data_IF_135929027356
#
_entry.id   IF_135929027356
#
_cell.length_a   1.000
_cell.length_b   1.000
_cell.length_c   1.000
_cell.angle_alpha   90.00
_cell.angle_beta   90.00
_cell.angle_gamma   90.00
#
_symmetry.space_group_name_H-M   'P 1'
#
loop_
_entity.id
_entity.type
_entity.pdbx_description
1 polymer ?
#
# COMPACT_ATOMS: atom_id res chain seq x y z
N UNK A 1 15.10 21.20 1.19
CA UNK A 1 13.67 21.36 1.03
C UNK A 1 12.86 20.43 1.77
N UNK A 2 12.20 20.53 2.78
CA UNK A 2 11.17 19.59 3.15
C UNK A 2 10.02 19.77 1.97
N UNK A 3 9.77 18.37 1.71
CA UNK A 3 8.49 18.53 1.01
C UNK A 3 7.22 17.90 1.86
N UNK A 4 7.05 19.15 2.62
CA UNK A 4 5.45 18.94 3.47
C UNK A 4 4.63 18.12 2.53
N UNK A 5 4.45 17.18 2.57
CA UNK A 5 3.63 16.21 2.23
C UNK A 5 2.16 16.65 2.93
N UNK A 6 1.47 17.94 2.46
CA UNK A 6 0.29 18.33 3.30
C UNK A 6 -0.66 17.01 2.79
N UNK A 7 -1.69 16.66 3.28
CA UNK A 7 -2.53 15.42 2.79
C UNK A 7 -3.60 16.89 3.21
N UNK A 8 -3.68 17.92 3.85
CA UNK A 8 -4.29 18.91 4.22
C UNK A 8 -5.11 19.39 3.26
N UNK A 9 -4.55 20.07 1.81
CA UNK A 9 -5.46 20.66 1.07
C UNK A 9 -6.80 19.75 0.29
N UNK A 10 -6.78 18.03 0.35
CA UNK A 10 -7.81 17.24 0.56
C UNK A 10 -8.74 17.72 0.94
N UNK A 11 -8.58 17.37 2.41
CA UNK A 11 -9.55 17.67 3.50
C UNK A 11 -10.16 18.67 3.52
N UNK A 12 -9.92 19.76 2.83
CA UNK A 12 -10.80 21.20 2.72
C UNK A 12 -11.32 21.41 1.19
N UNK A 13 -10.96 20.68 0.40
CA UNK A 13 -11.61 20.44 -0.55
C UNK A 13 -12.58 19.33 -0.60
N UNK A 14 -12.67 18.34 0.24
CA UNK A 14 -13.76 17.29 0.32
C UNK A 14 -14.75 17.93 1.68
N UNK A 15 -14.42 18.99 2.58
CA UNK A 15 -15.25 19.40 3.06
C UNK A 15 -16.21 21.07 2.68
N UNK A 16 -15.54 21.38 1.69
CA UNK A 16 -16.04 22.50 1.14
C UNK A 16 -16.63 21.89 -0.73
N UNK A 17 -16.28 20.87 -1.10
CA UNK A 17 -16.85 20.26 -2.15
C UNK A 17 -18.66 19.34 -1.46
N UNK A 18 -19.65 19.53 -2.33
CA UNK A 18 -20.47 18.26 -2.18
C UNK A 18 -20.67 17.32 -2.66
N UNK A 19 -19.42 17.36 -3.95
CA UNK A 19 -19.15 16.46 -4.94
C UNK A 19 -18.15 15.39 -4.29
N UNK A 20 -17.90 14.57 -4.12
CA UNK A 20 -16.78 13.40 -3.79
C UNK A 20 -15.91 13.42 -5.70
N UNK A 21 -14.05 14.08 -5.45
CA UNK A 21 -13.82 13.93 -6.63
C UNK A 21 -13.08 12.92 -6.81
N UNK A 22 -13.35 11.97 -6.19
CA UNK A 22 -12.69 10.48 -6.44
C UNK A 22 -14.18 9.52 -6.33
N UNK A 23 -15.59 9.67 -6.60
CA UNK A 23 -16.46 9.04 -6.92
C UNK A 23 -16.85 7.94 -7.72
N UNK A 24 -15.75 8.16 -9.10
CA UNK A 24 -15.82 7.22 -9.97
C UNK A 24 -14.68 6.49 -9.95
N UNK A 25 -13.76 6.65 -8.98
CA UNK A 25 -12.46 5.94 -8.36
C UNK A 25 -13.41 4.58 -7.74
N UNK A 26 -13.96 5.64 -6.49
CA UNK A 26 -14.47 4.56 -5.33
C UNK A 26 -15.23 3.89 -5.93
N UNK A 27 -16.76 4.30 -7.17
CA UNK A 27 -17.18 3.33 -7.92
C UNK A 27 -16.59 2.14 -8.60
N UNK A 28 -15.29 2.40 -9.03
CA UNK A 28 -15.02 1.05 -9.71
C UNK A 28 -14.11 0.26 -8.59
N UNK A 29 -13.25 0.55 -7.47
CA UNK A 29 -13.06 0.11 -6.59
C UNK A 29 -14.22 -0.82 -5.76
N UNK A 30 -15.57 -0.30 -5.27
CA UNK A 30 -16.56 -1.03 -5.22
C UNK A 30 -17.04 -2.13 -5.65
N UNK A 31 -17.26 -2.01 -7.50
CA UNK A 31 -17.43 -2.87 -8.02
C UNK A 31 -16.48 -4.36 -7.91
N UNK A 32 -15.06 -3.96 -8.02
CA UNK A 32 -14.10 -5.09 -7.75
C UNK A 32 -13.85 -5.77 -6.55
N UNK A 33 -15.00 -5.13 -5.49
CA UNK A 33 -15.16 -5.27 -4.15
C UNK A 33 -15.87 -6.35 -4.07
N UNK A 34 -17.04 -5.86 -4.83
CA UNK A 34 -18.66 -6.74 -5.23
C UNK A 34 -18.31 -7.98 -5.49
N UNK A 35 -17.32 -7.74 -7.12
CA UNK A 35 -16.98 -9.09 -7.58
C UNK A 35 -16.12 -9.84 -6.75
N UNK A 36 -15.46 -9.79 -5.65
CA UNK A 36 -14.79 -10.26 -4.82
C UNK A 36 -15.95 -10.90 -3.60
N UNK A 37 -17.20 -10.52 -3.30
CA UNK A 37 -18.02 -11.01 -2.58
C UNK A 37 -17.43 -10.03 -1.56
N UNK A 38 -16.71 -9.04 -1.32
CA UNK A 38 -16.48 -7.80 -0.33
C UNK A 38 -17.25 -6.51 -0.20
N UNK A 39 -17.68 -6.23 0.89
CA UNK A 39 -18.21 -4.70 1.15
C UNK A 39 -17.48 -3.52 0.33
N UNK A 40 -18.22 -2.65 0.09
CA UNK A 40 -17.68 -1.83 -0.76
C UNK A 40 -16.72 -0.42 0.02
N UNK A 41 -16.08 0.27 0.14
CA UNK A 41 -15.18 1.34 0.27
C UNK A 41 -15.87 1.81 1.87
N UNK A 42 -15.55 2.10 2.67
CA UNK A 42 -15.90 2.63 4.45
C UNK A 42 -16.08 4.29 4.17
N UNK A 43 -16.74 4.80 3.11
CA UNK A 43 -16.59 6.40 3.14
C UNK A 43 -17.27 6.69 4.26
N UNK A 44 -16.50 7.63 5.16
CA UNK A 44 -17.07 8.25 6.66
C UNK A 44 -16.87 9.98 6.41
N UNK A 45 -18.34 10.19 6.15
CA UNK A 45 -18.33 11.76 6.54
C UNK A 45 -17.18 12.52 7.11
N UNK A 46 -16.56 13.85 7.07
CA UNK A 46 -15.84 14.23 7.94
C UNK A 46 -16.99 14.47 9.07
N UNK A 47 -15.79 14.06 10.98
CA UNK A 47 -16.93 14.19 11.87
C UNK A 47 -15.78 16.12 12.48
N UNK A 48 -16.76 16.50 12.79
CA UNK A 48 -16.20 17.90 13.81
C UNK A 48 -15.07 17.30 14.95
N UNK A 49 -14.19 17.89 15.24
CA UNK A 49 -13.82 17.96 16.33
C UNK A 49 -12.66 16.16 16.98
N UNK A 50 -12.31 15.47 15.74
CA UNK A 50 -11.15 14.59 15.61
C UNK A 50 -10.04 15.60 15.31
N UNK A 51 -9.18 15.69 15.92
CA UNK A 51 -7.66 16.35 15.84
C UNK A 51 -7.02 15.44 16.58
N UNK A 52 -5.87 15.18 15.36
CA UNK A 52 -4.62 14.38 16.12
C UNK A 52 -3.25 15.11 15.94
N UNK A 53 -1.91 14.80 16.58
CA UNK A 53 -0.94 15.10 16.09
C UNK A 53 -0.64 14.54 14.80
N UNK A 54 0.03 15.09 13.90
CA UNK A 54 0.45 14.16 12.40
C UNK A 54 1.99 14.32 12.97
N UNK A 55 2.51 13.20 12.97
CA UNK A 55 3.66 12.52 13.41
C UNK A 55 4.77 13.06 12.05
N UNK A 56 5.35 13.76 11.94
CA UNK A 56 6.36 14.09 10.92
C UNK A 56 6.99 12.44 10.18
N UNK A 57 6.77 12.13 9.39
CA UNK A 57 7.51 11.08 8.48
C UNK A 57 8.50 11.15 7.50
N UNK A 58 9.29 10.87 7.56
CA UNK A 58 10.75 10.98 6.49
C UNK A 58 10.10 10.85 4.71
N UNK A 59 10.50 11.48 4.23
CA UNK A 59 9.98 10.58 3.15
C UNK A 59 10.88 9.15 2.47
N UNK A 60 10.40 8.62 1.60
CA UNK A 60 11.34 7.24 1.17
C UNK A 60 10.90 7.45 -0.11
N UNK A 61 12.12 6.94 -0.78
CA UNK A 61 12.45 6.79 -2.41
C UNK A 61 12.21 5.69 -2.88
N UNK A 62 12.01 5.63 -3.79
CA UNK A 62 11.58 3.97 -4.68
C UNK A 62 12.52 3.03 -3.87
N UNK A 63 13.98 3.31 -4.24
CA UNK A 63 14.91 2.21 -4.24
C UNK A 63 14.42 1.66 -2.29
N UNK A 64 14.71 2.83 -1.93
CA UNK A 64 14.27 1.84 -0.23
C UNK A 64 13.18 1.37 -0.32
N UNK A 65 11.61 1.39 -0.86
CA UNK A 65 10.29 1.02 -1.11
C UNK A 65 10.56 -0.75 -1.72
N UNK A 66 11.73 -0.53 -2.83
CA UNK A 66 12.15 -1.97 -3.32
C UNK A 66 13.38 -2.66 -2.58
N UNK A 67 13.60 -2.14 -1.84
CA UNK A 67 14.89 -2.86 -0.63
C UNK A 67 13.89 -3.43 0.26
N UNK A 68 12.95 -2.68 0.82
CA UNK A 68 11.75 -3.63 1.91
C UNK A 68 11.35 -4.83 1.11
N UNK A 69 10.81 -4.66 -0.22
CA UNK A 69 9.50 -5.46 -1.27
C UNK A 69 10.65 -6.85 -1.28
N UNK A 70 12.07 -6.27 -1.49
CA UNK A 70 12.62 -7.47 -1.50
C UNK A 70 12.97 -8.23 -0.51
N UNK A 71 13.28 -8.16 0.85
CA UNK A 71 13.43 -8.42 2.11
C UNK A 71 12.02 -9.33 2.22
N UNK A 72 10.74 -8.96 1.97
CA UNK A 72 9.38 -9.16 2.37
C UNK A 72 9.40 -10.82 1.12
N UNK A 73 9.44 -10.60 -0.09
CA UNK A 73 9.61 -11.49 -1.12
C UNK A 73 10.49 -12.43 -0.44
N UNK A 74 12.26 -12.48 -0.64
CA UNK A 74 12.90 -13.08 -0.13
C UNK A 74 12.27 -14.00 1.39
N UNK A 75 11.97 -13.63 2.49
CA UNK A 75 11.34 -14.04 3.33
C UNK A 75 10.19 -15.10 3.03
N UNK A 76 8.92 -14.25 2.38
CA UNK A 76 7.97 -15.63 2.44
C UNK A 76 7.98 -16.53 0.73
N UNK A 77 9.03 -16.44 0.32
CA UNK A 77 9.62 -17.10 -0.35
C UNK A 77 10.88 -18.30 0.01
N UNK A 78 10.71 -18.38 1.50
CA UNK A 78 11.79 -18.99 2.28
C UNK A 78 13.06 -19.13 2.18
N UNK A 79 14.03 -18.07 1.56
CA UNK A 79 15.02 -17.95 0.96
C UNK A 79 15.66 -16.81 2.12
N UNK A 80 17.11 -16.99 2.45
CA UNK A 80 17.69 -16.02 3.47
C UNK A 80 16.97 -14.72 3.10
N UNK A 81 16.97 -13.44 3.90
CA UNK A 81 17.39 -12.44 3.82
C UNK A 81 18.65 -11.91 4.07
N UNK A 82 19.15 -11.69 3.04
CA UNK A 82 21.08 -10.55 2.99
C UNK A 82 20.65 -9.57 3.06
N UNK A 83 21.60 -8.54 3.09
CA UNK A 83 21.83 -6.77 2.71
C UNK A 83 22.29 -7.20 1.34
N UNK A 84 21.43 -6.28 1.05
CA UNK A 84 21.59 -5.86 -0.37
C UNK A 84 22.90 -5.73 -1.23
N UNK A 85 23.72 -5.98 -2.15
CA UNK A 85 24.80 -5.53 -2.44
C UNK A 85 25.12 -3.99 -3.21
N UNK A 86 23.24 -3.55 -3.56
CA UNK A 86 23.61 -2.50 -4.42
C UNK A 86 22.14 -1.39 -4.24
N UNK A 87 22.10 -0.09 -4.11
CA UNK A 87 20.74 0.32 -3.90
C UNK A 87 19.72 0.26 -4.51
N UNK A 88 19.50 -0.53 -5.59
CA UNK A 88 18.65 -0.90 -6.62
C UNK A 88 18.39 -2.27 -6.08
N UNK A 89 18.82 -2.98 -5.64
CA UNK A 89 19.27 -4.46 -5.55
C UNK A 89 19.27 -5.68 -6.48
N UNK A 90 18.65 -6.45 -6.22
CA UNK A 90 17.92 -7.74 -7.14
C UNK A 90 16.45 -7.81 -7.46
N UNK A 91 15.88 -6.28 -6.78
CA UNK A 91 14.59 -6.96 -6.72
C UNK A 91 13.85 -7.37 -7.52
N UNK A 92 14.35 -6.44 -9.06
CA UNK A 92 13.27 -6.83 -10.16
C UNK A 92 13.32 -8.05 -10.50
N UNK A 93 14.83 -8.63 -10.53
CA UNK A 93 14.77 -10.07 -10.76
C UNK A 93 14.01 -11.41 -9.73
N UNK A 94 13.59 -10.91 -8.74
CA UNK A 94 12.97 -11.65 -7.97
C UNK A 94 11.41 -11.80 -7.85
N UNK A 95 11.30 -10.57 -9.22
CA UNK A 95 10.14 -10.51 -8.96
C UNK A 95 9.87 -11.26 -10.27
N UNK A 96 10.39 -11.48 -11.21
CA UNK A 96 10.58 -11.99 -12.45
C UNK A 96 10.47 -13.20 -11.80
N UNK A 97 11.47 -14.37 -10.91
CA UNK A 97 11.36 -15.28 -10.41
C UNK A 97 10.22 -15.99 -9.63
N UNK A 98 9.84 -14.80 -8.62
CA UNK A 98 8.52 -15.09 -7.80
C UNK A 98 7.32 -14.44 -8.20
N UNK A 99 6.74 -14.16 -9.70
CA UNK A 99 5.81 -13.63 -9.89
C UNK A 99 4.30 -13.89 -9.08
N UNK A 100 4.50 -15.38 -9.14
CA UNK A 100 3.05 -15.80 -8.50
C UNK A 100 2.79 -15.65 -7.22
N UNK A 101 3.92 -15.84 -6.39
CA UNK A 101 4.07 -15.15 -4.95
C UNK A 101 4.09 -13.72 -4.38
N UNK A 102 4.31 -12.95 -5.62
CA UNK A 102 4.13 -11.78 -5.71
C UNK A 102 3.00 -11.45 -5.97
N UNK A 103 2.33 -11.69 -6.96
CA UNK A 103 0.99 -11.48 -6.92
C UNK A 103 -0.21 -11.83 -5.86
N UNK A 104 0.52 -12.21 -5.03
CA UNK A 104 -0.82 -12.43 -3.73
C UNK A 104 -0.11 -11.74 -2.33
N UNK A 105 0.99 -10.56 -2.59
CA UNK A 105 1.09 -9.76 -1.31
C UNK A 105 0.73 -8.30 -2.21
N UNK A 106 0.29 -7.70 -0.95
CA UNK A 106 0.03 -6.56 -0.71
C UNK A 106 0.97 -5.18 -0.99
N UNK A 107 2.04 -5.48 -0.74
CA UNK A 107 3.33 -4.93 -0.46
C UNK A 107 4.14 -4.91 -2.19
N UNK A 108 3.96 -5.96 -2.28
CA UNK A 108 4.96 -6.13 -4.03
C UNK A 108 3.74 -6.25 -4.82
N UNK A 109 2.99 -6.91 -5.04
CA UNK A 109 1.84 -6.60 -6.36
C UNK A 109 1.07 -5.46 -6.17
N UNK A 110 1.82 -4.18 -6.16
CA UNK A 110 0.92 -2.86 -6.28
C UNK A 110 2.10 -1.99 -7.14
N UNK A 111 0.98 -1.02 -7.60
CA UNK A 111 2.20 0.23 -8.66
C UNK A 111 2.62 1.26 -7.32
N UNK A 112 3.35 1.64 -7.84
CA UNK A 112 4.30 2.34 -6.99
C UNK A 112 3.96 3.93 -6.77
N UNK A 113 3.38 4.37 -8.15
CA UNK A 113 2.63 5.52 -8.49
C UNK A 113 1.30 5.71 -8.70
N UNK A 114 0.48 4.41 -8.76
CA UNK A 114 -1.48 4.80 -8.80
C UNK A 114 -2.11 4.36 -8.44
N UNK A 115 -1.07 3.03 -7.52
CA UNK A 115 -1.93 1.91 -6.92
C UNK A 115 -2.86 2.02 -5.46
N UNK A 116 -3.77 1.77 -5.21
CA UNK A 116 -4.21 2.41 -3.52
C UNK A 116 -4.51 0.90 -3.10
N UNK A 117 -4.85 1.50 -1.11
CA UNK A 117 -5.19 0.17 -0.73
C UNK A 117 -6.22 0.99 -0.02
N UNK A 118 -7.47 0.10 0.52
CA UNK A 118 -8.76 0.51 1.32
C UNK A 118 -8.45 0.00 2.71
N UNK A 119 -9.23 0.61 3.63
CA UNK A 119 -9.30 0.56 4.54
C UNK A 119 -10.74 -1.28 5.08
N UNK A 120 -10.40 -2.50 4.30
CA UNK A 120 -11.01 -3.36 4.03
C UNK A 120 -9.67 -4.12 4.34
N UNK A 121 -10.39 -5.66 5.24
CA UNK A 121 -9.68 -6.75 5.13
C UNK A 121 -9.70 -8.35 4.15
N UNK A 122 -9.21 -8.38 3.31
CA UNK A 122 -8.86 -9.67 2.26
C UNK A 122 -7.22 -9.86 2.13
N UNK A 123 -7.56 -10.86 1.23
CA UNK A 123 -5.89 -11.86 1.18
C UNK A 123 -4.94 -11.65 0.62
N UNK A 124 -5.43 -10.83 -0.59
CA UNK A 124 -4.78 -10.85 -1.75
C UNK A 124 -5.21 -9.86 -2.39
N UNK A 125 -4.04 -9.10 -3.42
CA UNK A 125 -4.70 -7.80 -3.64
C UNK A 125 -5.75 -8.38 -4.90
N UNK A 126 -6.72 -7.40 -5.17
CA UNK A 126 -7.49 -7.42 -6.16
C UNK A 126 -7.08 -6.78 -7.81
N UNK A 127 -7.15 -7.98 -8.72
CA UNK A 127 -6.87 -7.47 -10.03
C UNK A 127 -8.16 -7.85 -11.15
N UNK A 128 -7.76 -6.36 -11.73
CA UNK A 128 -9.12 -6.98 -13.29
C UNK A 128 -8.48 -6.05 -14.07
N UNK A 129 -9.02 -6.18 -15.35
CA UNK A 129 -8.63 -5.49 -16.22
C UNK A 129 -8.91 -3.33 -16.17
N UNK A 130 -9.85 -3.51 -15.56
CA UNK A 130 -10.40 -2.01 -15.31
C UNK A 130 -9.40 -1.49 -14.39
N UNK A 131 -9.30 -1.80 -12.88
CA UNK A 131 -8.20 -1.69 -12.49
C UNK A 131 -6.56 -1.41 -12.95
N UNK A 132 -6.47 -2.12 -13.99
CA UNK A 132 -4.89 -2.07 -14.23
C UNK A 132 -4.98 -1.33 -15.64
N UNK A 133 -6.11 -1.06 -16.10
CA UNK A 133 -6.24 0.24 -16.80
C UNK A 133 -5.67 1.65 -15.99
N UNK A 134 -6.32 1.29 -14.72
CA UNK A 134 -6.56 2.87 -14.01
C UNK A 134 -5.20 2.74 -13.16
N UNK A 135 -5.30 2.62 -12.08
CA UNK A 135 -4.39 2.89 -10.89
C UNK A 135 -3.25 1.57 -10.36
N UNK A 136 -3.74 -0.07 -11.41
CA UNK A 136 -3.53 -0.73 -11.10
C UNK A 136 -4.09 -1.84 -9.91
N UNK A 137 -3.36 -2.89 -8.98
CA UNK A 137 -3.81 -4.05 -8.37
C UNK A 137 -4.68 -3.04 -7.15
N UNK A 138 -5.81 -3.15 -6.23
CA UNK A 138 -6.58 -2.99 -5.57
C UNK A 138 -5.91 -3.54 -4.08
N UNK A 139 -4.90 -2.56 -3.21
CA UNK A 139 -5.08 -3.43 -1.68
C UNK A 139 -5.19 -3.36 -0.65
N UNK A 140 -5.31 -3.85 0.24
CA UNK A 140 -5.82 -3.79 1.62
C UNK A 140 -4.68 -3.24 2.75
N UNK A 141 -5.26 -2.05 3.20
CA UNK A 141 -4.14 -1.80 4.16
C UNK A 141 -3.63 -2.33 5.80
N UNK A 142 -4.70 -3.38 5.57
CA UNK A 142 -5.00 -4.50 6.57
C UNK A 142 -3.99 -5.47 6.35
N UNK A 143 -4.30 -6.10 4.95
CA UNK A 143 -3.10 -7.03 4.76
C UNK A 143 -1.43 -6.72 4.56
N UNK A 144 -1.28 -5.08 3.78
CA UNK A 144 -0.33 -4.47 3.99
C UNK A 144 0.36 -4.50 5.03
N UNK A 145 -0.60 -3.62 6.35
CA UNK A 145 -0.11 -3.87 7.38
C UNK A 145 0.69 -5.40 8.19
N UNK A 146 0.09 -6.72 7.68
CA UNK A 146 0.35 -8.17 8.38
C UNK A 146 1.71 -8.09 7.72
N UNK A 147 2.18 -7.59 6.91
CA UNK A 147 3.13 -8.24 5.76
C UNK A 147 4.37 -7.06 6.09
N UNK A 148 3.98 -5.57 6.46
CA UNK A 148 4.96 -5.31 7.51
C UNK A 148 5.13 -5.75 8.37
N UNK A 149 4.39 -5.66 9.25
CA UNK A 149 4.77 -6.67 10.46
C UNK A 149 5.46 -8.09 10.68
N UNK A 150 5.12 -9.12 9.36
CA UNK A 150 6.01 -9.88 8.85
C UNK A 150 7.48 -9.71 8.85
N UNK A 151 7.65 -8.98 7.92
CA UNK A 151 9.13 -8.84 7.64
C UNK A 151 9.68 -7.64 8.59
N UNK A 152 9.07 -7.08 9.44
CA UNK A 152 9.80 -6.57 10.65
C UNK A 152 11.17 -6.82 11.15
N UNK A 153 10.53 -8.33 11.86
CA UNK A 153 11.51 -9.14 12.44
C UNK A 153 13.01 -9.58 12.12
N UNK A 154 12.36 -9.80 10.60
CA UNK A 154 13.18 -10.47 9.72
C UNK A 154 14.47 -9.57 8.91
N UNK A 155 14.38 -7.99 9.14
CA UNK A 155 15.17 -7.18 8.75
C UNK A 155 15.66 -6.47 10.64
N UNK A 156 15.44 -6.95 11.49
CA UNK A 156 15.76 -6.91 13.28
C UNK A 156 15.19 -5.74 13.51
N UNK A 157 13.75 -5.79 13.32
CA UNK A 157 12.91 -4.02 13.89
C UNK A 157 12.02 -4.92 14.80
N UNK A 158 11.32 -4.20 16.08
CA UNK A 158 10.22 -4.35 16.33
C UNK A 158 8.81 -3.17 15.80
N UNK A 159 8.21 -3.71 15.05
CA UNK A 159 7.14 -2.93 14.62
C UNK A 159 6.18 -2.48 15.28
N UNK A 160 6.31 -2.96 17.12
CA UNK A 160 5.84 -2.20 17.78
C UNK A 160 6.75 -0.68 18.56
N UNK A 161 7.85 -1.04 18.49
CA UNK A 161 8.65 -0.35 19.10
C UNK A 161 9.67 0.13 17.75
N UNK A 162 9.86 1.31 17.05
CA UNK A 162 10.62 1.16 16.00
C UNK A 162 11.68 1.90 16.69
N UNK A 163 13.41 2.20 16.24
CA UNK A 163 14.04 2.80 17.00
C UNK A 163 13.94 4.41 16.42
#
# INVERSE_FOLDING_TARGET
MACDLWLVPLVDVLCHSPDNPFAEELAEYDRALADAGLPPVPVHGYVPGTSGDVAPIAGFDYAALHLLRRAYLLHISGLPVTPADQRDGDYQQLLEMFEATAQQAHLVWHFDHAGCYVPLDFPHPLVNETLLAGGGPLGSSHGLLRELEAVAPVLGLDPRNPP
#
